data_IF_491325251359
#
_entry.id   IF_491325251359
#
_cell.length_a   1.000
_cell.length_b   1.000
_cell.length_c   1.000
_cell.angle_alpha   90.00
_cell.angle_beta   90.00
_cell.angle_gamma   90.00
#
_symmetry.space_group_name_H-M   'P 1'
#
loop_
_entity.id
_entity.type
_entity.pdbx_description
1 polymer ?
#
# COMPACT_ATOMS: atom_id res chain seq x y z
N UNK A 1 4.53 9.65 -14.33
CA UNK A 1 4.60 8.52 -15.22
C UNK A 1 4.35 7.08 -14.40
N UNK A 2 3.51 6.33 -15.28
CA UNK A 2 3.85 4.96 -14.47
C UNK A 2 4.50 4.16 -16.00
N UNK A 3 5.20 3.37 -15.52
CA UNK A 3 6.31 2.69 -16.58
C UNK A 3 4.97 1.52 -16.77
N UNK A 4 5.02 1.14 -18.10
CA UNK A 4 3.70 0.50 -18.65
C UNK A 4 4.33 -1.58 -18.10
N UNK A 5 3.35 -1.96 -18.12
CA UNK A 5 3.63 -3.46 -17.70
C UNK A 5 4.48 -4.44 -18.88
N UNK A 6 3.53 -3.73 -20.13
CA UNK A 6 3.70 -4.30 -21.57
C UNK A 6 5.36 -3.82 -21.81
N UNK A 7 6.09 -2.64 -21.51
CA UNK A 7 7.22 -2.50 -21.75
C UNK A 7 8.16 -3.14 -20.70
N UNK A 8 7.83 -3.78 -19.56
CA UNK A 8 8.96 -4.26 -18.51
C UNK A 8 9.02 -5.59 -18.98
N UNK A 9 7.66 -5.94 -19.00
CA UNK A 9 7.22 -7.53 -19.94
C UNK A 9 8.01 -7.85 -20.98
N UNK A 10 8.25 -6.94 -22.02
CA UNK A 10 9.06 -6.93 -23.26
C UNK A 10 10.10 -6.65 -23.05
N UNK A 11 10.66 -6.20 -22.27
CA UNK A 11 12.39 -6.47 -21.89
C UNK A 11 12.74 -7.37 -21.53
N UNK A 12 11.66 -8.54 -20.56
CA UNK A 12 12.08 -10.18 -20.10
C UNK A 12 12.17 -11.06 -20.84
N UNK A 13 11.45 -10.73 -22.08
CA UNK A 13 11.43 -11.38 -23.13
C UNK A 13 10.52 -12.47 -22.80
N UNK A 14 9.30 -12.27 -21.57
CA UNK A 14 8.18 -13.30 -21.70
C UNK A 14 6.70 -12.83 -22.25
N UNK A 15 6.58 -13.48 -23.86
CA UNK A 15 5.43 -12.83 -24.12
C UNK A 15 4.42 -13.80 -23.23
N UNK A 16 4.02 -13.08 -22.33
CA UNK A 16 2.18 -13.41 -21.66
C UNK A 16 1.57 -12.26 -22.79
N UNK A 17 0.39 -12.97 -22.81
CA UNK A 17 -1.08 -12.45 -23.51
C UNK A 17 -1.71 -11.76 -22.42
N UNK A 18 -1.81 -10.33 -22.47
CA UNK A 18 -2.74 -10.25 -20.95
C UNK A 18 -4.05 -10.08 -21.14
N UNK A 19 -4.07 -11.17 -22.28
CA UNK A 19 -5.88 -12.29 -22.46
C UNK A 19 -5.80 -12.84 -21.30
N UNK A 20 -4.66 -13.12 -20.98
CA UNK A 20 -4.85 -14.49 -19.41
C UNK A 20 -4.78 -14.14 -18.42
N UNK A 21 -4.76 -13.09 -18.03
CA UNK A 21 -5.08 -12.03 -16.96
C UNK A 21 -6.23 -11.50 -16.79
N UNK A 22 -6.97 -11.28 -17.07
CA UNK A 22 -8.75 -11.34 -17.23
C UNK A 22 -8.63 -9.59 -17.18
N UNK A 23 -7.22 -8.77 -17.26
CA UNK A 23 -7.44 -7.16 -17.08
C UNK A 23 -7.49 -6.58 -18.26
N UNK A 24 -8.35 -5.75 -18.61
CA UNK A 24 -8.63 -4.81 -19.20
C UNK A 24 -8.15 -3.55 -18.68
N UNK A 25 -7.03 -2.84 -19.41
CA UNK A 25 -6.38 -1.74 -19.09
C UNK A 25 -7.69 -0.44 -19.07
N UNK A 26 -8.59 -0.64 -19.29
CA UNK A 26 -10.06 0.33 -19.24
C UNK A 26 -10.48 -0.06 -17.80
N UNK A 27 -10.60 -0.86 -16.97
CA UNK A 27 -11.22 -1.21 -15.54
C UNK A 27 -10.24 -0.30 -14.14
N UNK A 28 -8.91 -0.10 -14.88
CA UNK A 28 -8.32 1.27 -14.21
C UNK A 28 -9.09 2.56 -14.29
N UNK A 29 -9.62 3.26 -13.26
CA UNK A 29 -9.90 5.00 -13.64
C UNK A 29 -8.53 5.15 -14.26
N UNK A 30 -8.82 6.42 -15.12
CA UNK A 30 -7.41 6.94 -15.81
C UNK A 30 -6.97 7.32 -14.28
N UNK A 31 -5.64 7.10 -14.02
CA UNK A 31 -4.51 7.48 -13.05
C UNK A 31 -4.45 8.61 -14.15
N UNK A 32 -5.28 9.93 -14.00
CA UNK A 32 -4.85 10.75 -14.91
C UNK A 32 -3.19 11.23 -14.56
N UNK A 33 -2.59 11.08 -15.76
CA UNK A 33 -1.21 11.48 -15.33
C UNK A 33 -1.19 12.48 -14.85
N UNK A 34 -0.05 12.17 -13.92
CA UNK A 34 0.54 12.65 -12.65
C UNK A 34 1.53 13.36 -12.72
N UNK A 35 1.21 14.70 -13.50
CA UNK A 35 2.06 16.12 -14.00
C UNK A 35 2.12 16.49 -12.52
N UNK A 36 2.73 16.34 -11.51
CA UNK A 36 3.02 16.44 -10.44
C UNK A 36 4.92 16.05 -10.40
N UNK A 37 5.19 17.24 -10.48
CA UNK A 37 6.59 16.88 -10.66
C UNK A 37 7.88 16.45 -9.56
N UNK A 38 6.97 15.56 -8.47
CA UNK A 38 7.42 15.09 -6.91
C UNK A 38 7.46 13.71 -6.98
N UNK A 39 6.69 12.59 -7.68
CA UNK A 39 7.01 11.36 -6.99
C UNK A 39 6.42 10.15 -8.64
N UNK A 40 7.68 9.67 -8.56
CA UNK A 40 7.64 8.39 -9.50
C UNK A 40 6.63 7.39 -9.15
N UNK A 41 6.12 6.71 -9.84
CA UNK A 41 5.15 5.23 -9.43
C UNK A 41 5.71 3.99 -10.52
N UNK A 42 6.48 3.30 -9.97
CA UNK A 42 6.50 1.90 -10.40
C UNK A 42 5.65 0.97 -9.88
N UNK A 43 4.55 0.51 -11.05
CA UNK A 43 3.81 -0.38 -10.49
C UNK A 43 4.83 -2.20 -11.35
N UNK A 44 4.84 -2.64 -10.76
CA UNK A 44 5.41 -4.01 -10.76
C UNK A 44 4.10 -5.18 -10.26
N UNK A 45 3.44 -6.07 -11.47
CA UNK A 45 2.45 -6.89 -10.95
C UNK A 45 3.02 -7.96 -11.41
N UNK A 46 2.28 -9.30 -10.65
CA UNK A 46 2.83 -10.21 -10.13
C UNK A 46 2.34 -11.22 -11.02
N UNK A 47 2.36 -11.30 -12.17
CA UNK A 47 1.35 -12.53 -12.50
C UNK A 47 2.19 -14.17 -11.46
N UNK A 48 0.77 -14.82 -11.32
CA UNK A 48 0.80 -16.36 -10.52
C UNK A 48 1.60 -17.31 -11.65
N UNK A 49 2.90 -16.98 -11.77
CA UNK A 49 3.85 -18.49 -12.56
C UNK A 49 4.36 -19.20 -11.45
N UNK A 50 3.46 -20.72 -11.38
CA UNK A 50 3.84 -21.16 -10.40
C UNK A 50 5.16 -22.23 -10.43
N UNK A 51 6.38 -21.61 -10.54
CA UNK A 51 7.59 -22.10 -10.06
C UNK A 51 8.21 -22.39 -9.17
N UNK A 52 8.64 -23.24 -8.52
CA UNK A 52 9.49 -23.44 -6.91
C UNK A 52 10.56 -22.22 -7.05
N UNK A 53 11.03 -22.13 -7.36
CA UNK A 53 12.71 -21.12 -8.11
C UNK A 53 12.21 -19.94 -8.34
N UNK A 54 10.83 -19.08 -8.46
CA UNK A 54 10.34 -18.21 -9.28
C UNK A 54 10.97 -16.47 -8.58
N UNK A 55 11.44 -16.90 -7.27
CA UNK A 55 12.11 -15.57 -7.16
C UNK A 55 13.80 -15.90 -7.20
N UNK A 56 14.31 -16.52 -7.71
CA UNK A 56 15.80 -16.65 -7.66
C UNK A 56 16.15 -15.97 -9.42
N UNK A 57 15.16 -16.96 -9.99
CA UNK A 57 14.90 -16.16 -11.45
C UNK A 57 14.60 -14.46 -11.85
N UNK A 58 13.40 -14.24 -11.09
CA UNK A 58 13.02 -12.84 -10.88
C UNK A 58 14.28 -12.22 -10.76
N UNK A 59 15.08 -12.71 -9.71
CA UNK A 59 16.19 -11.47 -8.88
C UNK A 59 17.36 -11.87 -10.28
N UNK A 60 17.62 -12.74 -10.35
CA UNK A 60 18.60 -12.79 -11.68
C UNK A 60 17.94 -12.16 -13.06
N UNK A 61 17.14 -12.07 -13.38
CA UNK A 61 16.58 -11.48 -14.95
C UNK A 61 16.66 -9.79 -14.76
N UNK A 62 16.19 -9.65 -13.15
CA UNK A 62 16.61 -7.62 -12.78
C UNK A 62 18.19 -7.83 -13.06
N UNK A 63 19.27 -8.50 -13.01
CA UNK A 63 20.58 -8.26 -13.05
C UNK A 63 20.53 -8.20 -14.56
N UNK A 64 20.11 -8.73 -15.01
CA UNK A 64 20.44 -9.32 -16.36
C UNK A 64 19.99 -7.58 -17.18
N UNK A 65 18.31 -7.45 -16.66
CA UNK A 65 17.94 -5.79 -17.30
C UNK A 65 18.11 -4.79 -16.79
N UNK A 66 19.06 -5.05 -15.88
CA UNK A 66 18.94 -4.09 -14.65
C UNK A 66 19.43 -2.28 -15.50
N UNK A 67 20.40 -2.35 -16.23
CA UNK A 67 21.14 -1.12 -17.46
C UNK A 67 19.39 -0.42 -18.09
N UNK A 68 18.98 -1.31 -18.80
CA UNK A 68 17.74 -0.91 -19.25
C UNK A 68 16.82 -0.05 -18.37
N UNK A 69 16.48 -0.63 -17.33
CA UNK A 69 15.29 -0.33 -16.13
C UNK A 69 15.78 0.51 -15.76
N UNK A 70 17.28 1.07 -15.24
CA UNK A 70 17.93 1.67 -14.76
C UNK A 70 17.60 3.04 -16.02
N UNK A 71 18.19 2.97 -17.11
CA UNK A 71 17.92 4.51 -18.15
C UNK A 71 16.60 4.60 -18.27
N UNK A 72 15.73 3.81 -18.15
CA UNK A 72 14.72 4.42 -18.10
C UNK A 72 13.72 5.24 -16.91
N UNK A 73 14.39 4.84 -15.85
CA UNK A 73 14.43 5.02 -14.52
C UNK A 73 14.74 6.91 -14.76
N UNK A 74 16.09 6.74 -14.78
CA UNK A 74 16.71 8.20 -15.09
C UNK A 74 16.39 9.27 -15.97
N UNK A 75 15.83 8.37 -17.42
CA UNK A 75 15.26 9.45 -18.02
C UNK A 75 13.88 10.31 -17.57
N UNK A 76 13.51 9.34 -17.06
CA UNK A 76 11.38 10.48 -16.64
C UNK A 76 12.87 11.03 -15.14
N UNK A 77 13.43 10.53 -14.30
CA UNK A 77 14.14 11.39 -13.18
C UNK A 77 14.93 12.58 -13.61
N UNK A 78 15.24 12.95 -14.38
CA UNK A 78 15.95 13.99 -15.19
C UNK A 78 15.03 14.51 -15.80
N UNK A 79 13.80 14.24 -16.19
CA UNK A 79 12.89 14.87 -16.54
C UNK A 79 11.74 15.48 -15.85
N UNK A 80 11.86 15.60 -14.09
CA UNK A 80 11.42 16.14 -13.02
C UNK A 80 12.62 17.18 -12.52
N UNK A 81 11.90 18.70 -12.63
CA UNK A 81 12.14 18.99 -11.62
C UNK A 81 12.73 19.52 -10.05
N UNK A 82 12.03 18.45 -9.33
CA UNK A 82 12.44 17.96 -7.85
C UNK A 82 11.95 17.04 -7.74
N UNK A 83 12.41 15.36 -7.77
CA UNK A 83 12.17 14.24 -7.55
C UNK A 83 12.65 14.40 -5.86
N UNK A 84 11.45 13.71 -5.15
CA UNK A 84 11.56 13.86 -4.05
C UNK A 84 11.75 12.47 -3.85
N UNK A 85 11.04 11.40 -3.82
CA UNK A 85 11.57 9.70 -4.12
C UNK A 85 10.44 8.83 -5.42
N UNK A 86 10.25 7.46 -4.94
CA UNK A 86 9.65 6.81 -5.63
C UNK A 86 8.81 5.87 -4.78
N UNK A 87 7.49 5.54 -5.70
CA UNK A 87 6.27 4.86 -4.71
C UNK A 87 6.14 3.36 -6.20
N UNK A 88 7.19 2.51 -5.24
CA UNK A 88 6.71 0.93 -5.91
C UNK A 88 5.26 -0.05 -5.61
N UNK A 89 4.84 -0.67 -6.22
CA UNK A 89 4.09 -1.55 -6.32
C UNK A 89 4.34 -2.90 -6.55
N UNK A 90 4.20 -3.86 -5.64
CA UNK A 90 4.71 -5.10 -5.55
C UNK A 90 3.69 -6.60 -4.39
N UNK A 91 3.81 -7.59 -5.20
CA UNK A 91 3.64 -8.46 -4.49
C UNK A 91 4.91 -9.19 -3.87
N UNK A 92 5.15 -9.26 -2.27
CA UNK A 92 5.83 -10.17 -1.85
C UNK A 92 5.86 -11.74 -1.31
N UNK A 93 4.76 -12.46 -2.35
CA UNK A 93 4.72 -14.35 -2.26
C UNK A 93 5.25 -14.57 -4.17
N UNK A 94 4.71 -13.95 -4.94
CA UNK A 94 5.28 -14.67 -6.09
C UNK A 94 6.66 -13.87 -6.90
N UNK A 95 7.17 -14.90 -7.81
CA UNK A 95 7.99 -14.91 -7.96
C UNK A 95 8.84 -13.26 -8.44
N UNK A 96 8.02 -12.71 -9.29
CA UNK A 96 8.25 -11.80 -10.41
C UNK A 96 8.37 -10.27 -9.11
N UNK A 97 7.48 -9.87 -8.78
CA UNK A 97 7.14 -8.94 -7.56
C UNK A 97 8.61 -8.85 -6.10
N UNK A 98 8.68 -10.37 -5.84
CA UNK A 98 9.08 -10.58 -4.57
C UNK A 98 10.73 -10.58 -4.98
N UNK A 99 11.13 -11.30 -6.16
CA UNK A 99 12.33 -11.49 -6.99
C UNK A 99 13.01 -9.93 -7.39
N UNK A 100 12.48 -9.84 -8.57
CA UNK A 100 12.92 -8.56 -9.27
C UNK A 100 12.42 -7.25 -8.75
N UNK A 101 11.65 -7.04 -7.80
CA UNK A 101 11.17 -5.92 -6.81
C UNK A 101 12.23 -5.47 -6.01
N UNK A 102 12.25 -7.01 -5.22
CA UNK A 102 13.85 -6.88 -4.40
C UNK A 102 14.89 -6.21 -4.84
N UNK A 103 15.37 -6.91 -6.05
CA UNK A 103 16.35 -6.43 -7.20
C UNK A 103 16.57 -4.89 -7.31
N UNK A 104 15.26 -4.66 -8.03
CA UNK A 104 14.84 -2.93 -8.02
C UNK A 104 15.51 -2.14 -6.62
N UNK A 105 14.82 -2.51 -5.33
CA UNK A 105 14.64 -1.77 -4.47
C UNK A 105 15.74 -1.62 -3.87
N UNK A 106 16.79 -2.46 -4.20
CA UNK A 106 18.25 -2.68 -3.87
C UNK A 106 19.12 -1.27 -4.65
N UNK A 107 18.75 -1.50 -6.27
CA UNK A 107 19.32 -0.78 -7.29
C UNK A 107 18.93 0.17 -7.06
N UNK A 108 17.22 0.89 -6.43
CA UNK A 108 17.11 2.10 -6.53
C UNK A 108 17.62 2.53 -5.10
N UNK A 109 18.04 2.28 -4.11
CA UNK A 109 18.08 2.57 -3.18
C UNK A 109 19.68 2.95 -3.19
N UNK A 110 20.84 2.04 -4.10
CA UNK A 110 22.15 2.41 -4.35
C UNK A 110 22.41 3.79 -5.31
N UNK A 111 21.39 3.57 -6.93
CA UNK A 111 21.48 4.72 -7.69
C UNK A 111 20.79 6.28 -6.92
N UNK A 112 19.84 6.13 -6.11
CA UNK A 112 19.39 7.54 -5.61
C UNK A 112 19.80 7.45 -4.13
N UNK A 113 20.70 7.46 -3.37
CA UNK A 113 20.84 6.72 -1.83
C UNK A 113 20.01 8.03 -0.64
N UNK A 114 19.83 9.00 -1.69
CA UNK A 114 19.04 10.56 -0.54
C UNK A 114 17.65 10.76 -1.16
N UNK A 115 17.07 9.79 -1.85
CA UNK A 115 15.53 9.59 -2.83
C UNK A 115 14.82 9.04 -1.40
N UNK A 116 13.23 9.42 -1.41
CA UNK A 116 12.50 8.46 -0.11
C UNK A 116 12.40 6.90 -1.34
N UNK A 117 11.97 6.21 -0.60
CA UNK A 117 11.66 4.90 -1.35
C UNK A 117 10.36 4.48 -0.58
N UNK A 118 9.10 4.51 -1.44
CA UNK A 118 7.76 4.03 -0.51
C UNK A 118 7.64 2.61 -1.22
N UNK A 119 6.88 1.80 -0.38
CA UNK A 119 6.48 0.45 -1.10
C UNK A 119 5.07 0.56 -0.66
N UNK A 120 3.83 0.03 -1.54
CA UNK A 120 3.03 -0.92 -1.19
C UNK A 120 2.87 -2.03 -1.95
N UNK A 121 3.01 -2.94 -0.74
CA UNK A 121 3.72 -4.56 -0.72
C UNK A 121 2.27 -5.47 -0.14
N UNK A 122 2.05 -6.21 -1.04
CA UNK A 122 1.01 -7.26 -0.89
C UNK A 122 1.20 -8.06 -0.51
N UNK A 123 0.62 -8.92 0.52
CA UNK A 123 1.30 -9.54 1.68
C UNK A 123 0.10 -10.93 1.11
N UNK A 124 0.09 -12.02 0.54
CA UNK A 124 -0.39 -13.36 0.55
C UNK A 124 -1.73 -13.50 1.82
N UNK A 125 -2.64 -14.42 0.91
CA UNK A 125 -3.52 -15.34 2.12
C UNK A 125 -2.52 -16.41 2.66
N UNK A 126 -2.89 -17.38 3.30
CA UNK A 126 -2.52 -17.98 4.49
C UNK A 126 -2.39 -19.71 3.64
N UNK A 127 -3.02 -19.80 2.55
CA UNK A 127 -2.95 -21.02 1.93
C UNK A 127 -2.75 -21.27 0.24
N UNK A 128 -2.40 -20.10 -0.43
CA UNK A 128 -2.10 -20.18 -1.78
C UNK A 128 -1.32 -21.10 -2.70
N UNK A 129 0.10 -21.04 -1.79
CA UNK A 129 1.29 -21.29 -2.28
C UNK A 129 2.57 -21.62 -1.32
N UNK A 130 2.77 -23.05 -1.65
CA UNK A 130 4.07 -23.69 -0.40
C UNK A 130 5.10 -22.76 0.01
N UNK A 131 5.77 -22.57 -1.06
CA UNK A 131 6.92 -21.50 -1.20
C UNK A 131 6.53 -19.80 -0.65
N UNK A 132 5.50 -19.60 -0.86
CA UNK A 132 5.56 -17.94 -0.39
C UNK A 132 5.96 -17.82 1.04
N UNK A 133 6.33 -18.59 2.21
CA UNK A 133 6.63 -18.19 3.30
C UNK A 133 8.52 -17.53 2.91
N UNK A 134 9.20 -18.39 2.06
CA UNK A 134 10.15 -17.88 1.57
C UNK A 134 10.40 -17.20 0.76
N UNK A 135 9.78 -16.85 -0.35
CA UNK A 135 9.30 -15.46 -0.94
C UNK A 135 9.72 -14.23 0.22
N UNK A 136 8.48 -14.45 1.02
CA UNK A 136 7.66 -13.55 1.58
C UNK A 136 9.09 -13.09 2.46
N UNK A 137 10.23 -13.91 3.27
CA UNK A 137 10.79 -13.68 4.31
C UNK A 137 11.98 -13.00 3.79
N UNK A 138 12.48 -13.92 2.41
CA UNK A 138 13.07 -12.70 1.46
C UNK A 138 13.42 -11.47 1.41
N UNK A 139 12.05 -11.15 0.75
CA UNK A 139 11.59 -9.36 -0.04
C UNK A 139 11.60 -8.70 1.45
N UNK A 140 11.34 -9.39 2.74
CA UNK A 140 10.72 -8.55 4.12
C UNK A 140 11.91 -7.99 4.40
N UNK A 141 13.26 -9.12 4.24
CA UNK A 141 14.73 -8.79 4.35
C UNK A 141 15.11 -7.67 3.72
N UNK A 142 15.03 -7.27 2.04
CA UNK A 142 15.36 -5.82 1.36
C UNK A 142 14.26 -4.91 1.51
N UNK A 143 13.38 -5.30 1.85
CA UNK A 143 11.98 -4.16 2.62
C UNK A 143 12.64 -3.11 3.93
N UNK A 144 13.01 -4.49 4.60
CA UNK A 144 13.31 -3.84 5.69
C UNK A 144 14.86 -2.87 5.72
N UNK A 145 15.82 -3.56 4.83
CA UNK A 145 17.30 -2.56 4.67
C UNK A 145 16.71 -1.12 3.78
N UNK A 146 15.87 -1.05 2.33
CA UNK A 146 16.46 -0.53 1.47
C UNK A 146 14.71 0.27 1.67
N UNK A 147 13.93 0.31 2.26
CA UNK A 147 12.71 0.99 1.57
C UNK A 147 12.30 1.82 2.84
N UNK A 148 11.94 3.41 3.19
CA UNK A 148 12.02 4.40 3.88
C UNK A 148 10.39 3.88 3.99
N UNK A 149 9.13 3.38 3.41
CA UNK A 149 8.26 3.17 3.85
C UNK A 149 7.53 2.23 3.39
N UNK A 150 6.75 1.31 4.07
CA UNK A 150 6.57 0.01 3.52
C UNK A 150 4.52 0.03 4.04
N UNK A 151 3.81 -0.01 3.30
CA UNK A 151 2.27 0.06 3.21
C UNK A 151 1.83 -1.07 2.90
N UNK A 152 1.42 -2.12 4.32
CA UNK A 152 1.32 -3.52 4.21
C UNK A 152 -0.26 -3.11 3.82
N UNK A 153 -0.45 -4.09 2.85
CA UNK A 153 -1.44 -4.61 2.06
C UNK A 153 -2.60 -6.12 2.24
N UNK A 154 -3.25 -6.89 3.22
CA UNK A 154 -3.07 -7.95 3.35
C UNK A 154 -3.75 -8.27 2.26
N UNK A 155 -4.16 -8.98 1.75
CA UNK A 155 -5.22 -9.95 0.88
C UNK A 155 -5.96 -11.29 1.36
N UNK A 156 -5.75 -11.34 2.49
CA UNK A 156 -6.92 -11.92 3.56
C UNK A 156 -7.59 -10.94 3.62
N UNK A 157 -7.46 -9.58 4.38
CA UNK A 157 -7.91 -8.78 4.87
C UNK A 157 -8.93 -8.08 4.13
N UNK A 158 -8.49 -8.22 2.52
CA UNK A 158 -9.14 -7.82 1.16
C UNK A 158 -10.23 -8.56 0.93
N UNK A 159 -9.98 -9.62 0.83
CA UNK A 159 -11.30 -10.52 0.70
C UNK A 159 -12.19 -10.97 1.56
N UNK A 160 -11.32 -10.67 3.20
CA UNK A 160 -13.06 -10.53 4.02
C UNK A 160 -13.66 -9.39 3.98
N UNK A 161 -12.44 -8.17 3.46
CA UNK A 161 -13.71 -6.93 3.35
C UNK A 161 -14.65 -6.96 2.20
N UNK A 162 -14.17 -7.67 1.14
CA UNK A 162 -15.04 -7.75 0.09
C UNK A 162 -16.36 -8.31 0.43
N UNK A 163 -16.19 -9.28 0.89
CA UNK A 163 -17.14 -10.34 1.17
C UNK A 163 -18.25 -9.89 2.53
N UNK A 164 -17.52 -9.37 3.99
CA UNK A 164 -18.35 -8.69 4.56
C UNK A 164 -18.89 -7.29 4.73
N UNK A 165 -18.11 -6.48 4.20
CA UNK A 165 -18.56 -4.88 3.61
C UNK A 165 -19.40 -4.84 2.10
N UNK A 166 -19.11 -5.64 1.36
CA UNK A 166 -19.32 -5.40 -0.19
C UNK A 166 -20.85 -6.52 -0.34
N UNK A 167 -20.69 -7.60 1.03
CA UNK A 167 -21.95 -8.65 0.79
C UNK A 167 -21.78 -9.01 -0.57
N UNK A 168 -20.66 -9.35 -1.42
CA UNK A 168 -20.40 -10.32 -2.45
C UNK A 168 -20.35 -11.44 -2.22
N UNK A 169 -20.55 -12.54 -2.57
CA UNK A 169 -21.19 -13.86 -2.58
C UNK A 169 -19.32 -14.44 -2.95
N UNK A 170 -19.27 -13.99 -4.35
CA UNK A 170 -17.64 -14.17 -4.37
C UNK A 170 -16.85 -12.94 -4.87
N UNK A 171 -15.90 -13.38 -4.22
CA UNK A 171 -14.89 -12.21 -4.21
C UNK A 171 -13.82 -12.30 -5.12
N UNK A 172 -13.90 -11.40 -6.81
CA UNK A 172 -13.30 -11.31 -7.76
C UNK A 172 -11.96 -10.74 -7.20
N UNK A 173 -10.58 -10.73 -7.65
CA UNK A 173 -9.72 -9.68 -8.15
C UNK A 173 -10.19 -8.35 -8.43
N UNK A 174 -10.41 -8.34 -9.64
CA UNK A 174 -10.91 -7.06 -10.12
C UNK A 174 -11.76 -6.36 -8.63
N UNK A 175 -12.30 -6.75 -7.44
CA UNK A 175 -13.39 -5.97 -6.43
C UNK A 175 -11.52 -5.81 -5.72
N UNK A 176 -11.22 -6.55 -5.80
CA UNK A 176 -9.93 -6.37 -4.47
C UNK A 176 -8.94 -5.66 -4.58
N UNK A 177 -8.90 -5.31 -6.59
CA UNK A 177 -7.98 -4.08 -7.07
C UNK A 177 -8.43 -3.11 -6.86
N UNK A 178 -9.65 -2.71 -7.05
CA UNK A 178 -10.76 -1.39 -6.79
C UNK A 178 -10.14 -0.59 -5.58
N UNK A 179 -10.21 -1.88 -4.58
CA UNK A 179 -9.92 -1.43 -3.06
C UNK A 179 -8.96 -0.95 -3.33
N UNK A 180 -7.61 -1.70 -3.79
CA UNK A 180 -6.06 -1.42 -3.53
C UNK A 180 -6.33 0.13 -4.47
N UNK A 181 -6.42 0.22 -5.31
CA UNK A 181 -6.41 1.32 -6.24
C UNK A 181 -6.84 2.85 -5.53
N UNK A 182 -8.32 2.71 -4.53
CA UNK A 182 -8.75 3.23 -4.16
C UNK A 182 -8.07 3.81 -2.83
N UNK A 183 -7.20 2.88 -2.53
CA UNK A 183 -6.17 3.30 -0.88
C UNK A 183 -5.01 4.13 -1.71
N UNK A 184 -4.60 3.81 -2.64
CA UNK A 184 -3.38 4.46 -3.25
C UNK A 184 -3.38 5.59 -3.60
N UNK A 185 -4.60 5.84 -4.47
CA UNK A 185 -5.17 7.15 -4.79
C UNK A 185 -5.71 8.33 -3.86
N UNK A 186 -6.09 7.24 -2.65
CA UNK A 186 -6.24 8.04 -1.32
C UNK A 186 -5.41 8.51 -0.50
N UNK A 187 -4.37 7.77 -0.52
CA UNK A 187 -2.60 8.35 0.21
C UNK A 187 -1.97 9.38 -0.21
N UNK A 188 -2.11 9.33 -1.57
CA UNK A 188 -1.50 9.97 -2.78
C UNK A 188 -2.26 11.44 -2.94
N UNK A 189 -3.31 11.94 -2.28
CA UNK A 189 -4.13 12.63 -2.23
C UNK A 189 -3.56 13.80 -2.40
N UNK A 190 -3.45 13.98 -1.10
CA UNK A 190 -2.25 15.32 -0.55
C UNK A 190 -1.24 15.77 -1.24
N UNK A 191 -0.35 14.97 -2.23
CA UNK A 191 0.69 15.20 -3.03
C UNK A 191 -0.05 15.88 -4.16
N UNK A 192 -1.14 15.01 -4.96
CA UNK A 192 -1.79 15.50 -5.70
C UNK A 192 -2.22 16.90 -5.92
N UNK A 193 -3.12 16.99 -4.94
CA UNK A 193 -4.38 18.45 -4.76
C UNK A 193 -3.38 18.73 -3.50
N UNK A 194 -2.37 20.14 -3.57
CA UNK A 194 -1.87 20.15 -2.47
C UNK A 194 -2.78 21.06 -1.69
N UNK A 195 -2.79 21.22 -0.48
CA UNK A 195 -3.58 21.21 0.87
C UNK A 195 -2.29 22.31 1.80
N UNK A 196 -2.89 22.80 3.29
CA UNK A 196 -1.98 23.02 3.95
C UNK A 196 -1.40 22.44 4.22
N UNK A 197 -1.37 21.01 4.83
CA UNK A 197 -0.50 20.38 5.38
C UNK A 197 0.05 18.89 4.64
N UNK A 198 1.06 18.25 4.96
CA UNK A 198 1.31 17.32 4.05
C UNK A 198 1.25 17.06 2.91
N UNK A 199 2.27 18.24 2.11
CA UNK A 199 1.96 18.11 0.32
C UNK A 199 3.05 17.52 -0.43
N UNK A 200 4.19 17.22 1.01
CA UNK A 200 5.49 16.42 0.46
C UNK A 200 4.85 15.01 0.67
N UNK A 201 6.15 14.11 0.55
CA UNK A 201 6.43 12.17 0.63
C UNK A 201 7.04 12.70 1.77
N UNK A 202 8.13 13.38 2.08
CA UNK A 202 9.06 13.21 2.91
C UNK A 202 8.48 13.65 4.36
N UNK A 203 7.41 14.72 4.24
CA UNK A 203 6.50 15.15 5.43
C UNK A 203 5.44 14.25 6.32
N UNK A 204 5.33 13.46 5.00
CA UNK A 204 4.27 11.98 5.34
C UNK A 204 4.70 11.12 6.09
N UNK A 205 5.82 10.74 5.89
CA UNK A 205 6.96 9.80 6.12
C UNK A 205 7.37 9.98 7.59
N UNK A 206 8.22 11.22 7.40
CA UNK A 206 8.27 12.11 8.94
C UNK A 206 7.82 11.94 9.97
N UNK A 207 6.15 12.34 9.48
CA UNK A 207 5.13 12.04 10.66
C UNK A 207 4.72 10.61 11.40
N UNK A 208 5.01 9.88 10.16
CA UNK A 208 4.39 8.27 10.22
C UNK A 208 5.53 7.55 11.10
N UNK A 209 6.86 7.86 11.10
CA UNK A 209 7.83 6.88 11.28
C UNK A 209 8.75 7.41 12.15
N UNK A 210 8.73 7.83 13.21
CA UNK A 210 9.74 8.63 14.35
C UNK A 210 11.02 7.64 14.71
N UNK A 211 10.66 6.23 14.46
CA UNK A 211 11.57 5.01 14.89
C UNK A 211 11.83 4.70 13.47
N UNK A 212 13.45 4.35 12.93
CA UNK A 212 14.15 3.81 11.99
C UNK A 212 13.78 2.28 12.11
N UNK A 213 13.62 1.80 11.07
CA UNK A 213 13.21 0.05 11.02
C UNK A 213 11.66 -0.47 11.47
N UNK A 214 11.17 0.78 12.31
CA UNK A 214 9.40 1.05 11.71
C UNK A 214 8.66 1.47 11.29
N UNK A 215 8.64 1.15 9.87
CA UNK A 215 8.42 1.67 8.71
C UNK A 215 7.15 0.84 8.04
N UNK A 216 6.94 -0.11 9.00
CA UNK A 216 5.16 -1.10 7.91
C UNK A 216 4.15 -0.14 8.84
N UNK A 217 3.68 0.15 7.69
CA UNK A 217 2.42 1.24 7.95
C UNK A 217 1.11 0.28 7.37
N UNK A 218 0.21 0.34 8.19
CA UNK A 218 -1.29 -0.34 8.28
C UNK A 218 -2.06 1.07 7.67
N UNK A 219 -3.24 0.81 7.09
CA UNK A 219 -4.01 1.36 6.15
C UNK A 219 -5.09 0.99 6.38
N UNK A 220 -6.59 1.98 6.87
CA UNK A 220 -7.68 1.65 6.60
C UNK A 220 -8.75 2.88 5.68
N UNK A 221 -9.90 2.66 5.38
CA UNK A 221 -10.75 3.17 4.89
C UNK A 221 -12.01 2.95 4.59
N UNK A 222 -12.47 4.30 4.92
CA UNK A 222 -13.74 4.44 5.15
C UNK A 222 -14.17 5.83 4.00
N UNK A 223 -15.87 5.83 3.33
CA UNK A 223 -16.64 4.48 2.90
C UNK A 223 -15.85 3.58 2.23
N UNK A 224 -16.60 2.66 2.08
CA UNK A 224 -16.16 1.74 1.23
C UNK A 224 -17.77 1.71 0.17
N UNK A 225 -17.83 1.74 -1.18
CA UNK A 225 -18.83 2.06 -1.73
C UNK A 225 -18.79 0.88 -3.00
N UNK A 226 -19.55 0.17 -3.59
CA UNK A 226 -19.24 -0.16 -4.69
C UNK A 226 -20.22 0.30 -5.52
N UNK A 227 -20.38 0.59 -6.97
CA UNK A 227 -21.14 1.22 -7.60
C UNK A 227 -22.68 0.41 -7.66
N UNK A 228 -23.00 -0.38 -6.98
CA UNK A 228 -24.69 -1.40 -6.93
C UNK A 228 -25.48 0.18 -6.48
N UNK A 229 -26.18 0.23 -7.21
CA UNK A 229 -27.81 1.42 -7.41
C UNK A 229 -28.10 1.37 -6.23
N UNK A 230 -27.84 1.20 -5.40
CA UNK A 230 -28.91 1.34 -4.01
C UNK A 230 -27.59 1.87 -2.62
N UNK A 231 -28.21 3.33 -2.96
CA UNK A 231 -26.97 3.93 -2.32
C UNK A 231 -28.60 4.54 -1.13
N UNK A 232 -28.49 4.31 0.32
CA UNK A 232 -28.71 4.43 1.68
C UNK A 232 -27.95 5.94 1.60
N UNK A 233 -27.96 7.02 1.39
CA UNK A 233 -26.91 8.06 1.59
C UNK A 233 -27.07 8.81 2.86
N UNK A 234 -27.09 7.74 3.61
CA UNK A 234 -26.01 8.27 5.50
C UNK A 234 -25.30 9.20 5.50
N UNK A 235 -25.68 10.59 5.97
CA UNK A 235 -25.01 11.77 6.39
C UNK A 235 -23.90 11.16 6.96
N UNK A 236 -22.68 11.24 6.44
CA UNK A 236 -21.00 11.29 7.10
C UNK A 236 -21.11 12.07 7.58
N UNK A 237 -20.73 12.01 8.76
CA UNK A 237 -20.22 12.77 9.74
C UNK A 237 -18.35 12.95 9.97
N UNK A 238 -17.73 14.18 9.69
CA UNK A 238 -16.50 13.77 10.25
C UNK A 238 -15.69 12.94 11.39
N UNK A 239 -17.12 13.03 12.64
CA UNK A 239 -16.23 11.94 13.34
C UNK A 239 -16.86 10.72 13.43
N UNK A 240 -17.56 10.59 12.37
CA UNK A 240 -18.54 9.01 11.96
C UNK A 240 -16.86 8.12 11.37
N UNK A 241 -16.28 9.13 10.30
CA UNK A 241 -15.34 9.13 9.42
C UNK A 241 -14.28 8.62 10.05
N UNK A 242 -13.73 9.35 11.03
CA UNK A 242 -12.51 9.09 11.93
C UNK A 242 -12.98 7.75 13.14
N UNK A 243 -13.89 7.79 13.99
CA UNK A 243 -14.59 6.40 14.36
C UNK A 243 -14.03 5.16 13.49
N UNK A 244 -14.53 5.12 12.44
CA UNK A 244 -14.64 3.99 11.74
C UNK A 244 -13.71 3.53 11.33
N UNK A 245 -12.50 4.85 10.98
CA UNK A 245 -11.04 4.41 10.59
C UNK A 245 -10.69 3.43 11.57
N UNK A 246 -10.66 4.04 12.75
CA UNK A 246 -10.24 3.21 13.92
C UNK A 246 -10.82 2.26 14.26
N UNK A 247 -11.26 1.56 13.65
CA UNK A 247 -12.69 0.31 13.82
C UNK A 247 -11.98 -0.80 12.94
N UNK A 248 -11.50 -2.01 13.80
CA UNK A 248 -10.89 -3.06 13.04
C UNK A 248 -11.37 -3.77 11.79
N UNK A 249 -12.57 -3.46 11.31
CA UNK A 249 -13.52 -3.93 10.62
C UNK A 249 -13.24 -2.98 8.88
N UNK A 250 -12.16 -1.81 9.19
CA UNK A 250 -11.38 -1.19 8.26
C UNK A 250 -10.52 -1.36 7.59
N UNK A 251 -9.80 -2.02 8.58
CA UNK A 251 -8.70 -1.65 8.84
C UNK A 251 -8.17 -3.06 7.05
N UNK A 252 -7.70 -2.79 6.50
CA UNK A 252 -6.82 -3.75 5.73
C UNK A 252 -5.75 -4.49 6.15
N UNK A 253 -5.42 -5.14 7.34
CA UNK A 253 -4.37 -5.55 7.66
C UNK A 253 -5.29 -6.40 8.98
N UNK A 254 -5.34 -7.71 8.42
CA UNK A 254 -5.85 -9.19 9.55
C UNK A 254 -4.54 -9.37 10.56
N UNK A 255 -5.19 -8.05 11.80
CA UNK A 255 -4.26 -8.15 12.85
C UNK A 255 -5.33 -8.01 14.13
N UNK A 256 -4.63 -8.18 15.34
CA UNK A 256 -5.25 -8.13 16.42
C UNK A 256 -5.57 -6.78 16.71
N UNK A 257 -5.87 -5.97 16.41
CA UNK A 257 -5.76 -4.50 16.56
C UNK A 257 -5.98 -4.09 18.09
N UNK A 258 -6.77 -4.80 18.36
CA UNK A 258 -6.77 -4.74 20.11
C UNK A 258 -5.67 -5.12 20.72
N UNK A 259 -4.63 -5.96 20.86
CA UNK A 259 -3.65 -6.49 21.69
C UNK A 259 -2.27 -5.87 21.52
N UNK A 260 -2.44 -4.36 20.38
CA UNK A 260 -1.18 -3.68 19.87
C UNK A 260 -1.62 -1.98 20.48
N UNK A 261 -0.82 -1.52 20.15
CA UNK A 261 -0.93 0.63 20.34
C UNK A 261 -0.11 1.16 19.19
N UNK A 262 -1.17 2.50 19.40
CA UNK A 262 -0.40 2.59 17.74
C UNK A 262 0.63 3.71 18.27
N UNK A 263 2.10 3.78 17.24
CA UNK A 263 2.62 4.29 17.06
C UNK A 263 2.48 6.09 16.46
N UNK A 264 1.69 6.28 15.87
CA UNK A 264 1.37 7.19 15.19
C UNK A 264 0.66 7.02 14.41
N UNK A 265 -0.71 7.83 13.81
CA UNK A 265 -1.85 8.02 12.98
C UNK A 265 -1.76 8.94 12.09
N UNK A 266 -2.19 9.19 10.96
CA UNK A 266 -2.20 9.85 9.99
C UNK A 266 -3.57 9.67 9.56
N UNK A 267 -4.30 10.36 9.68
CA UNK A 267 -5.70 10.62 8.73
C UNK A 267 -6.04 11.94 7.67
N UNK A 268 -6.04 11.30 6.63
CA UNK A 268 -6.84 11.79 5.38
C UNK A 268 -7.62 12.00 4.91
N UNK A 269 -8.29 13.08 5.26
CA UNK A 269 -9.90 13.54 5.41
C UNK A 269 -10.09 14.11 3.99
N UNK A 270 -11.10 13.69 3.14
CA UNK A 270 -11.33 14.02 1.42
C UNK A 270 -12.50 14.88 1.59
N UNK A 271 -12.84 15.50 1.12
CA UNK A 271 -14.07 16.49 1.07
C UNK A 271 -13.75 17.61 1.58
N UNK A 272 -15.70 18.41 1.37
CA UNK A 272 -15.84 19.78 2.42
C UNK A 272 -15.90 19.66 3.82
N UNK A 273 -14.55 19.97 4.25
CA UNK A 273 -14.57 19.52 6.25
C UNK A 273 -14.24 21.06 6.56
N UNK A 274 -15.13 21.13 7.92
CA UNK A 274 -14.92 22.26 8.75
C UNK A 274 -13.76 21.64 9.64
N UNK A 275 -12.71 22.66 9.82
CA UNK A 275 -11.38 22.16 10.82
C UNK A 275 -12.27 22.16 12.13
N UNK A 276 -12.97 22.61 12.36
CA UNK A 276 -13.64 22.76 13.56
C UNK A 276 -14.16 21.51 14.17
N UNK A 277 -14.76 21.10 13.33
CA UNK A 277 -15.18 19.56 13.30
C UNK A 277 -14.43 18.62 13.42
N UNK A 278 -13.37 18.75 13.05
CA UNK A 278 -11.93 17.44 12.76
C UNK A 278 -11.49 18.13 14.56
N UNK A 279 -11.29 19.05 15.08
CA UNK A 279 -10.61 19.08 15.91
C UNK A 279 -11.48 18.64 17.33
N UNK A 280 -12.94 18.81 17.21
CA UNK A 280 -13.96 17.76 18.26
C UNK A 280 -13.72 16.78 18.10
N UNK A 281 -13.39 16.18 16.82
CA UNK A 281 -13.58 14.58 16.60
C UNK A 281 -12.37 14.23 17.35
N UNK A 282 -11.15 15.02 17.34
CA UNK A 282 -10.36 14.86 17.72
C UNK A 282 -10.39 14.41 19.40
N UNK A 283 -10.82 15.37 20.04
CA UNK A 283 -11.55 15.63 21.26
C UNK A 283 -11.94 14.24 21.99
N UNK A 284 -12.72 13.91 21.29
CA UNK A 284 -13.89 12.66 21.37
C UNK A 284 -13.03 11.54 21.60
N UNK A 285 -12.22 11.22 20.55
CA UNK A 285 -11.67 10.33 20.48
C UNK A 285 -10.85 10.60 21.56
N UNK A 286 -9.63 10.89 21.97
CA UNK A 286 -9.15 11.28 23.21
C UNK A 286 -9.59 10.70 24.66
N UNK A 287 -11.01 11.58 25.00
CA UNK A 287 -11.79 11.31 25.73
C UNK A 287 -12.34 10.06 25.88
N UNK A 288 -12.38 9.25 25.16
CA UNK A 288 -13.30 7.92 24.94
C UNK A 288 -12.01 7.06 25.03
N UNK A 289 -10.81 7.34 24.83
CA UNK A 289 -9.41 6.26 24.46
C UNK A 289 -9.80 5.55 23.64
N UNK A 290 -10.22 5.93 22.32
CA UNK A 290 -10.62 4.83 21.15
C UNK A 290 -9.28 4.29 20.70
N UNK A 291 -8.42 5.00 20.52
CA UNK A 291 -6.63 4.33 20.16
C UNK A 291 -6.01 4.43 21.89
N UNK A 292 -5.32 3.04 21.73
CA UNK A 292 -4.17 2.77 22.60
C UNK A 292 -2.82 3.27 21.79
N UNK A 293 -1.74 3.83 22.45
CA UNK A 293 -0.85 4.33 22.11
C UNK A 293 0.11 3.75 23.13
N UNK A 294 1.58 4.03 22.29
CA UNK A 294 2.46 3.54 22.86
C UNK A 294 2.85 4.06 24.08
N UNK A 295 3.66 4.28 25.27
CA UNK A 295 4.12 4.57 26.41
C UNK A 295 4.82 5.46 26.49
N UNK A 296 5.82 5.42 25.59
CA UNK A 296 7.53 5.93 25.51
C UNK A 296 7.37 6.81 24.22
N UNK A 297 6.50 7.27 23.83
CA UNK A 297 5.96 7.98 22.61
C UNK A 297 4.82 9.10 22.85
N UNK A 298 4.58 10.13 22.22
CA UNK A 298 4.12 11.40 22.18
C UNK A 298 2.53 10.45 21.29
N UNK A 299 1.25 10.85 21.98
CA UNK A 299 0.15 10.24 21.57
C UNK A 299 -0.17 11.08 20.61
N UNK A 300 0.29 10.92 18.89
CA UNK A 300 0.17 11.33 17.78
C UNK A 300 -0.73 11.10 17.08
N UNK A 301 -1.72 12.04 16.54
CA UNK A 301 -2.69 11.79 15.65
C UNK A 301 -2.92 13.04 14.71
N UNK A 302 -2.30 12.97 13.17
CA UNK A 302 -2.30 13.92 12.22
C UNK A 302 -3.29 14.55 11.65
N UNK A 303 -3.89 15.16 11.30
CA UNK A 303 -5.18 14.92 10.42
C UNK A 303 -4.79 15.76 9.19
N UNK A 304 -4.64 15.13 7.84
CA UNK A 304 -4.87 16.32 6.35
C UNK A 304 -6.16 16.41 5.83
N UNK A 305 -6.42 17.27 5.67
CA UNK A 305 -7.65 17.60 4.85
C UNK A 305 -7.03 17.94 3.42
N UNK A 306 -7.81 17.35 2.55
CA UNK A 306 -7.60 17.20 1.33
C UNK A 306 -9.10 17.12 0.47
N UNK A 307 -9.10 17.92 -0.80
CA UNK A 307 -10.36 18.40 -1.58
C UNK A 307 -10.20 17.02 -2.37
N UNK A 308 -11.15 16.66 -2.46
CA UNK A 308 -12.25 15.80 -3.56
C UNK A 308 -11.33 15.86 -4.86
N UNK A 309 -10.81 14.61 -5.88
CA UNK A 309 -10.67 14.43 -6.70
C UNK A 309 -12.17 15.34 -7.98
N UNK A 310 -11.60 16.26 -8.54
CA UNK A 310 -12.84 16.89 -9.38
C UNK A 310 -13.18 15.98 -10.74
N UNK A 311 -12.13 15.19 -11.06
CA UNK A 311 -12.41 13.70 -11.93
C UNK A 311 -13.15 12.12 -11.52
N UNK A 312 -13.56 11.86 -10.63
CA UNK A 312 -13.80 10.96 -9.98
C UNK A 312 -15.04 11.44 -8.91
N UNK A 313 -16.52 11.32 -9.64
CA UNK A 313 -17.87 11.43 -8.93
C UNK A 313 -17.97 10.71 -7.68
N UNK A 314 -17.55 11.00 -6.83
CA UNK A 314 -17.60 9.81 -5.55
C UNK A 314 -19.08 10.23 -4.65
N UNK A 315 -20.48 8.95 -4.58
CA UNK A 315 -21.61 9.64 -3.86
C UNK A 315 -21.42 9.83 -2.39
N UNK A 316 -19.87 9.66 -1.42
CA UNK A 316 -20.03 10.42 -0.31
C UNK A 316 -19.23 11.58 -0.01
N UNK A 317 -20.30 12.67 0.40
CA UNK A 317 -19.80 13.99 1.10
C UNK A 317 -18.06 13.88 1.57
N UNK A 318 -17.94 13.00 2.08
CA UNK A 318 -16.94 12.90 3.07
C UNK A 318 -16.23 11.43 2.99
N UNK A 319 -14.92 11.25 3.06
CA UNK A 319 -14.29 9.80 2.42
C UNK A 319 -13.09 10.10 3.74
N UNK A 320 -12.47 9.45 4.54
CA UNK A 320 -11.81 9.33 4.74
C UNK A 320 -10.39 7.77 4.73
N UNK A 321 -8.96 8.34 4.86
CA UNK A 321 -8.01 7.36 4.68
C UNK A 321 -7.61 7.60 6.33
N UNK A 322 -7.09 6.65 6.26
CA UNK A 322 -5.72 6.04 7.71
C UNK A 322 -4.56 5.63 7.55
N UNK A 323 -3.80 6.42 7.56
CA UNK A 323 -2.15 5.53 7.48
C UNK A 323 -1.44 6.03 8.88
N UNK A 324 -1.63 4.47 9.84
CA UNK A 324 -0.96 4.24 10.87
C UNK A 324 -0.06 3.02 10.81
N UNK A 325 1.13 3.68 11.89
CA UNK A 325 2.50 2.85 12.65
C UNK A 325 1.55 2.07 13.72
N UNK A 326 1.79 0.81 13.69
CA UNK A 326 0.74 0.04 14.46
C UNK A 326 1.93 -1.18 15.02
N UNK A 327 1.90 -1.19 16.21
CA UNK A 327 2.55 -2.58 16.79
C UNK A 327 2.15 -4.15 16.16
N UNK A 328 0.79 -4.40 16.26
CA UNK A 328 0.19 -5.33 15.93
C UNK A 328 0.71 -6.03 14.50
N UNK A 329 1.14 -5.15 13.19
CA UNK A 329 2.19 -5.72 12.22
C UNK A 329 2.97 -6.65 12.72
N UNK A 330 3.09 -6.72 14.06
CA UNK A 330 4.22 -7.39 14.24
C UNK A 330 3.55 -9.31 14.16
N UNK A 331 2.41 -9.65 14.56
CA UNK A 331 1.64 -10.51 14.40
C UNK A 331 1.72 -11.31 12.97
N UNK A 332 1.81 -10.70 11.97
CA UNK A 332 2.32 -10.86 10.40
C UNK A 332 3.64 -11.53 10.53
N UNK A 333 3.90 -11.10 10.53
CA UNK A 333 5.77 -11.51 10.46
C UNK A 333 6.25 -13.10 11.64
N UNK A 334 5.22 -12.85 12.78
CA UNK A 334 5.11 -13.88 13.61
C UNK A 334 4.62 -15.06 12.58
N UNK A 335 3.41 -14.84 11.88
CA UNK A 335 2.62 -15.84 11.35
C UNK A 335 3.67 -16.50 10.14
N UNK A 336 3.91 -15.67 8.95
CA UNK A 336 5.48 -15.74 8.05
C UNK A 336 6.55 -16.47 8.77
N UNK A 337 7.24 -16.16 9.71
CA UNK A 337 8.26 -16.60 10.24
C UNK A 337 7.98 -18.05 10.98
N UNK A 338 6.78 -18.36 11.55
CA UNK A 338 6.36 -19.66 11.88
C UNK A 338 6.29 -21.10 10.60
N UNK A 339 5.31 -20.19 9.45
CA UNK A 339 5.33 -21.18 8.19
C UNK A 339 6.66 -21.27 7.43
N UNK A 340 7.75 -20.79 7.62
CA UNK A 340 8.70 -20.28 7.30
C UNK A 340 10.12 -21.63 7.80
N UNK A 341 9.66 -21.69 9.14
CA UNK A 341 10.64 -22.34 9.92
C UNK A 341 9.60 -24.21 10.45
N UNK A 342 8.45 -24.00 9.98
CA UNK A 342 8.16 -25.42 9.61
C UNK A 342 8.68 -26.01 8.21
N UNK A 343 9.01 -25.40 7.36
CA UNK A 343 8.98 -25.29 5.97
C UNK A 343 10.56 -26.35 5.60
N UNK A 344 11.55 -24.82 6.24
CA UNK A 344 13.04 -24.88 6.45
C UNK A 344 13.33 -26.34 7.81
N UNK A 345 12.86 -26.67 8.73
CA UNK A 345 12.58 -27.72 9.33
C UNK A 345 12.13 -29.31 8.62
N UNK A 346 11.88 -29.41 7.30
CA UNK A 346 11.34 -30.15 6.54
C UNK A 346 12.53 -30.44 5.24
N UNK A 347 13.01 -29.82 5.34
CA UNK A 347 14.01 -29.30 4.26
C UNK A 347 12.96 -29.12 3.08
N UNK A 348 11.98 -29.02 3.32
CA UNK A 348 11.20 -28.54 2.03
C UNK A 348 11.72 -27.62 0.99
N UNK A 349 11.62 -28.26 -0.35
CA UNK A 349 11.97 -26.86 -1.53
C UNK A 349 13.38 -26.07 -0.91
N UNK A 350 13.99 -27.20 -0.84
CA UNK A 350 15.55 -26.34 -0.50
C UNK A 350 16.73 -27.34 -1.32
#
# INVERSE_FOLDING_TARGET
MCLDMEEVLAITGEKVSVDDCGYQAEDLPPIGLFESDYCFILMLHDMLIILPFARDIGYEEGERVQDEILDMIDREADGSDSLEGFVMTHSIAGGTGSGLGSYLLEALNDRFPKKLIQTYSVFPNDNDVVIQPYNCVLSLKRLTLNADAVVVIDNSALTQMVTERLKLKEPDLAHQNKIVSTIMAASTTTLRYPGYMNNDLMGLVASLIPTPRCHFLMTGYTPLAIDTGVTSIRKTTVLDVMRRLLHPKNILVNTSVKKGSYISILNIIQGDVDPTQVHKSLQRIRERKLANFIPWGPASIQVALAQKSPYVATQHKVSGMMLANHTSVRSIFNTLRIQFNKLKSRQAHI
#
